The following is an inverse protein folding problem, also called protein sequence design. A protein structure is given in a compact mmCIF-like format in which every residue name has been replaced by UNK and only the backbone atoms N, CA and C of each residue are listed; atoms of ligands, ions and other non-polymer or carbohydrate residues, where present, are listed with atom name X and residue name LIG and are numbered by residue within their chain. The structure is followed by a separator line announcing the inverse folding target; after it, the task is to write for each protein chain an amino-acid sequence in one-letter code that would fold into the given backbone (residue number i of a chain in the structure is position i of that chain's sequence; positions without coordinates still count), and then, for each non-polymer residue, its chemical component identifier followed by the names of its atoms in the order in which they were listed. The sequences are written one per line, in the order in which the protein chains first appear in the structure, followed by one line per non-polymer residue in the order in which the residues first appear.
data_IF_747461028908
#
_entry.id   IF_747461028908
#
_cell.length_a   1.000
_cell.length_b   1.000
_cell.length_c   1.000
_cell.angle_alpha   90.00
_cell.angle_beta   90.00
_cell.angle_gamma   90.00
#
_symmetry.space_group_name_H-M   'P 1'
#
loop_
_entity.id
_entity.type
_entity.pdbx_description
1 polymer ?
#
# COMPACT_ATOMS: atom_id res chain seq x y z
N UNK A 1 -15.00 2.65 9.60
CA UNK A 1 -14.79 1.32 10.81
C UNK A 1 -13.78 1.28 10.10
N UNK A 2 -12.17 1.20 10.68
CA UNK A 2 -11.36 0.41 10.41
C UNK A 2 -11.23 -0.88 10.95
N UNK A 3 -10.91 -2.11 9.56
CA UNK A 3 -10.45 -3.22 9.93
C UNK A 3 -9.57 -3.39 10.82
N UNK A 4 -9.48 -4.54 11.19
CA UNK A 4 -9.00 -4.69 12.12
C UNK A 4 -7.55 -5.25 11.45
N UNK A 5 -6.18 -4.53 11.48
CA UNK A 5 -5.10 -4.66 10.88
C UNK A 5 -4.74 -6.21 11.52
N UNK A 6 -4.86 -7.14 10.79
CA UNK A 6 -3.91 -8.46 11.31
C UNK A 6 -2.49 -8.63 11.18
N UNK A 7 -2.15 -8.64 12.26
CA UNK A 7 -0.44 -8.64 12.14
C UNK A 7 0.36 -10.12 12.43
N UNK A 8 0.26 -10.90 10.97
CA UNK A 8 1.04 -11.93 10.78
C UNK A 8 2.36 -12.56 11.18
N UNK A 9 2.98 -11.47 10.85
CA UNK A 9 4.68 -11.60 11.41
C UNK A 9 5.31 -11.29 12.62
N UNK A 10 5.66 -12.38 13.18
CA UNK A 10 6.79 -11.96 14.43
C UNK A 10 8.11 -11.34 14.37
N UNK A 11 8.46 -10.32 14.87
CA UNK A 11 10.14 -10.37 15.02
C UNK A 11 10.31 -10.27 16.47
N UNK A 12 11.38 -11.64 15.81
CA UNK A 12 12.28 -11.00 17.38
C UNK A 12 13.62 -10.73 17.27
N UNK A 13 14.65 -9.65 18.29
CA UNK A 13 15.65 -9.83 18.56
C UNK A 13 16.29 -9.77 20.28
N UNK A 14 17.59 -9.66 19.66
CA UNK A 14 18.66 -9.72 21.06
C UNK A 14 18.25 -8.19 21.88
N UNK A 15 17.53 -7.70 23.29
CA UNK A 15 17.97 -6.88 23.63
C UNK A 15 18.77 -6.55 25.25
N UNK A 16 19.05 -5.66 25.21
CA UNK A 16 19.74 -5.21 26.62
C UNK A 16 19.10 -5.57 27.55
N UNK A 17 18.84 -5.95 29.09
CA UNK A 17 17.98 -6.79 30.07
C UNK A 17 17.10 -5.43 30.42
N UNK A 18 17.18 -3.81 30.25
CA UNK A 18 16.29 -2.92 30.63
C UNK A 18 15.26 -2.58 29.61
N UNK A 19 15.14 -3.12 28.35
CA UNK A 19 14.75 -2.23 27.23
C UNK A 19 13.67 -2.85 27.44
N UNK A 20 12.75 -3.43 27.62
CA UNK A 20 11.30 -3.81 28.00
C UNK A 20 10.88 -2.62 28.80
N UNK A 21 11.75 -2.34 29.73
CA UNK A 21 11.10 -1.51 30.59
C UNK A 21 10.94 -0.10 30.46
N UNK A 22 12.46 0.48 29.31
CA UNK A 22 11.86 1.42 28.77
C UNK A 22 10.93 1.74 27.34
N UNK A 23 10.80 0.58 27.17
CA UNK A 23 9.91 0.75 25.85
C UNK A 23 8.05 0.85 26.84
N UNK A 24 7.89 -0.19 27.81
CA UNK A 24 6.66 0.13 28.21
C UNK A 24 6.49 1.78 28.91
N UNK A 25 7.57 2.61 29.78
CA UNK A 25 7.35 3.63 29.97
C UNK A 25 7.13 4.86 29.16
N UNK A 26 8.29 4.27 27.61
CA UNK A 26 7.96 5.69 26.53
C UNK A 26 6.58 5.13 25.85
N UNK A 27 5.71 3.93 26.11
CA UNK A 27 4.26 3.83 25.64
C UNK A 27 3.35 4.51 26.14
N UNK A 28 3.52 4.04 27.46
CA UNK A 28 2.41 4.85 28.37
C UNK A 28 2.61 6.45 28.08
N UNK A 29 3.54 7.00 28.04
CA UNK A 29 3.92 8.77 27.51
C UNK A 29 2.81 8.76 26.36
N UNK A 30 2.79 7.94 25.60
CA UNK A 30 2.54 8.23 24.66
C UNK A 30 0.56 7.60 24.49
N UNK A 31 0.45 7.22 25.29
CA UNK A 31 -1.03 6.17 25.69
C UNK A 31 -1.18 5.05 24.41
N UNK A 32 -0.07 4.65 24.18
CA UNK A 32 0.13 3.36 22.95
C UNK A 32 0.17 1.61 23.83
N UNK A 33 0.18 1.12 23.31
CA UNK A 33 0.84 -0.44 23.70
C UNK A 33 2.06 -0.21 22.88
N UNK A 34 2.40 -1.38 23.53
CA UNK A 34 4.70 -1.87 23.76
C UNK A 34 4.72 -2.03 22.31
N UNK A 35 3.73 -2.81 21.50
CA UNK A 35 3.67 -3.08 20.20
C UNK A 35 3.48 -2.41 18.69
N UNK A 36 2.49 -1.04 19.64
CA UNK A 36 1.96 -0.13 18.70
C UNK A 36 3.44 0.83 18.71
N UNK A 37 3.68 1.30 19.82
CA UNK A 37 5.15 2.06 19.91
C UNK A 37 6.63 1.60 18.99
N UNK A 38 6.42 0.50 19.35
CA UNK A 38 7.73 -0.19 18.34
C UNK A 38 7.45 -0.23 17.37
N UNK A 39 6.54 -0.28 16.70
CA UNK A 39 6.43 -0.60 15.52
C UNK A 39 6.13 1.24 14.70
N UNK A 40 5.34 2.03 15.62
CA UNK A 40 5.46 3.65 14.74
C UNK A 40 7.47 4.04 14.77
N UNK A 41 7.76 3.56 16.10
CA UNK A 41 9.38 4.14 15.76
C UNK A 41 10.12 3.37 14.87
N UNK A 42 9.95 2.32 14.81
CA UNK A 42 10.56 1.51 14.02
C UNK A 42 10.48 2.00 12.70
N UNK A 43 8.75 1.87 11.95
CA UNK A 43 8.65 2.37 10.78
C UNK A 43 9.30 3.80 10.47
N UNK A 44 9.14 5.04 11.33
CA UNK A 44 9.21 6.41 11.38
C UNK A 44 10.95 6.57 10.91
N UNK A 45 11.61 5.41 12.06
CA UNK A 45 12.94 5.66 12.05
C UNK A 45 13.66 5.18 10.12
N UNK A 46 13.02 3.86 9.84
CA UNK A 46 13.22 3.38 8.64
C UNK A 46 12.66 4.51 7.52
N UNK A 47 11.51 5.02 7.68
CA UNK A 47 11.31 6.10 6.42
C UNK A 47 12.41 7.45 6.28
N UNK A 48 12.86 7.56 7.99
CA UNK A 48 14.11 9.19 8.04
C UNK A 48 14.91 8.28 7.09
N UNK A 49 15.62 6.77 7.14
CA UNK A 49 16.39 6.46 6.31
C UNK A 49 16.08 6.32 4.50
N UNK A 50 14.81 6.49 4.37
CA UNK A 50 14.85 6.30 3.07
C UNK A 50 13.85 4.97 2.67
N UNK A 51 14.17 3.90 3.43
CA UNK A 51 13.29 2.87 3.66
C UNK A 51 11.89 2.59 4.10
N UNK A 52 10.98 2.51 2.69
CA UNK A 52 9.27 2.58 2.70
C UNK A 52 9.09 1.04 3.03
N UNK A 53 8.49 0.82 3.88
CA UNK A 53 7.91 -0.63 4.22
C UNK A 53 6.66 -0.16 3.07
N UNK A 54 6.92 -1.39 1.95
CA UNK A 54 6.50 -1.15 0.59
C UNK A 54 4.62 -1.06 0.95
N UNK A 55 4.29 -0.26 0.74
CA UNK A 55 2.79 -0.04 0.31
C UNK A 55 2.75 -1.58 -0.64
N UNK A 56 2.05 -2.79 -0.37
CA UNK A 56 1.54 -3.91 -0.81
C UNK A 56 1.54 -3.18 -2.47
N UNK A 57 2.62 -3.73 -3.19
CA UNK A 57 2.48 -3.27 -4.22
C UNK A 57 1.62 -4.99 -5.35
N UNK A 58 0.51 -3.98 -5.90
CA UNK A 58 -0.23 -5.17 -6.71
C UNK A 58 0.66 -5.33 -7.89
N UNK A 59 0.24 -6.52 -8.45
CA UNK A 59 0.82 -6.71 -10.32
C UNK A 59 -0.28 -7.26 -10.36
N UNK A 60 -0.25 -7.08 -11.95
CA UNK A 60 -1.26 -7.84 -13.00
C UNK A 60 -0.26 -8.44 -13.64
N UNK A 61 -1.19 -9.74 -14.38
CA UNK A 61 -0.50 -10.76 -14.97
C UNK A 61 -0.76 -9.94 -16.45
N UNK A 62 -0.01 -9.51 -17.47
CA UNK A 62 0.08 -8.95 -19.09
C UNK A 62 0.77 -10.62 -19.94
N UNK A 63 0.12 -10.74 -20.86
CA UNK A 63 0.83 -11.55 -21.71
C UNK A 63 0.68 -10.59 -23.13
N UNK A 64 1.87 -10.34 -23.98
CA UNK A 64 1.65 -9.72 -25.37
C UNK A 64 1.02 -8.31 -25.21
N UNK A 65 1.39 -7.61 -24.07
CA UNK A 65 0.89 -6.14 -23.77
C UNK A 65 -0.62 -6.16 -23.77
N UNK A 66 -0.83 -6.86 -23.28
CA UNK A 66 -2.61 -6.89 -22.68
C UNK A 66 -2.75 -8.24 -21.04
N UNK A 67 -3.20 -7.20 -20.72
CA UNK A 67 -4.10 -7.65 -19.59
C UNK A 67 -4.59 -9.34 -19.02
N UNK A 68 -4.07 -10.40 -19.31
CA UNK A 68 -4.77 -11.48 -19.08
C UNK A 68 -6.00 -11.44 -18.17
N UNK A 69 -6.66 -11.91 -18.71
CA UNK A 69 -8.28 -11.80 -17.61
C UNK A 69 -8.11 -13.46 -16.95
N UNK A 70 -9.32 -13.00 -15.91
CA UNK A 70 -9.89 -14.50 -15.48
C UNK A 70 -10.84 -14.73 -15.87
N UNK A 71 -11.28 -16.31 -16.03
CA UNK A 71 -13.07 -16.09 -16.54
C UNK A 71 -13.92 -15.15 -15.36
N UNK A 72 -14.59 -14.43 -16.37
CA UNK A 72 -15.33 -13.70 -15.63
C UNK A 72 -14.45 -11.83 -16.10
N UNK A 73 -14.01 -11.71 -17.35
CA UNK A 73 -13.23 -10.57 -17.42
C UNK A 73 -12.49 -9.40 -17.06
N UNK A 74 -12.50 -9.81 -15.51
CA UNK A 74 -11.87 -9.32 -14.65
C UNK A 74 -9.76 -9.35 -14.86
N UNK A 75 -9.11 -8.48 -14.79
CA UNK A 75 -7.36 -9.10 -14.93
C UNK A 75 -7.61 -9.43 -13.97
N UNK A 76 -6.50 -10.59 -13.83
CA UNK A 76 -5.30 -11.36 -12.88
C UNK A 76 -4.55 -10.45 -12.10
N UNK A 77 -4.83 -9.76 -11.17
CA UNK A 77 -4.37 -9.26 -9.86
C UNK A 77 -3.69 -10.34 -8.85
N UNK A 78 -2.58 -9.69 -8.16
CA UNK A 78 -1.99 -10.66 -7.08
C UNK A 78 -0.89 -9.51 -6.13
N UNK A 79 -0.46 -9.70 -4.97
CA UNK A 79 0.59 -9.17 -3.73
C UNK A 79 1.86 -10.08 -3.91
N UNK A 80 1.58 -11.49 -4.79
CA UNK A 80 2.21 -12.05 -4.52
C UNK A 80 2.70 -12.73 -5.92
N UNK A 81 3.33 -12.76 -6.99
CA UNK A 81 3.45 -12.95 -8.53
C UNK A 81 3.91 -14.37 -7.77
N UNK A 82 3.07 -15.01 -9.26
CA UNK A 82 3.58 -16.75 -9.27
C UNK A 82 3.83 -16.85 -10.75
N UNK A 83 5.00 -17.57 -10.34
CA UNK A 83 6.30 -18.07 -11.74
C UNK A 83 5.39 -18.95 -12.57
N UNK A 84 4.61 -19.81 -12.04
CA UNK A 84 3.99 -20.63 -13.34
C UNK A 84 2.81 -20.16 -13.98
N UNK A 85 2.58 -19.38 -13.51
CA UNK A 85 1.66 -18.41 -14.68
C UNK A 85 2.61 -18.12 -15.78
N UNK A 86 1.86 -18.06 -17.11
CA UNK A 86 2.25 -17.72 -18.55
C UNK A 86 2.10 -16.00 -18.36
N UNK A 87 3.36 -15.73 -18.63
CA UNK A 87 2.99 -14.12 -19.15
C UNK A 87 4.23 -13.19 -18.05
N UNK A 88 4.13 -11.78 -17.84
CA UNK A 88 4.96 -11.12 -17.06
C UNK A 88 4.00 -10.34 -16.06
N UNK A 89 4.52 -10.72 -15.05
CA UNK A 89 4.15 -10.13 -13.80
C UNK A 89 4.55 -8.61 -13.69
N UNK A 90 3.70 -7.84 -14.00
CA UNK A 90 4.12 -5.77 -13.79
C UNK A 90 3.30 -5.58 -12.61
N UNK A 91 4.06 -4.58 -12.25
CA UNK A 91 4.03 -3.72 -10.80
C UNK A 91 2.75 -3.03 -11.57
N UNK A 92 1.38 -2.69 -10.39
CA UNK A 92 0.61 -1.97 -10.87
C UNK A 92 0.56 -0.62 -9.97
N UNK A 93 0.60 0.57 -11.38
CA UNK A 93 1.08 2.14 -10.75
C UNK A 93 0.02 2.67 -10.67
N UNK A 94 -0.34 3.10 -8.92
CA UNK A 94 -1.33 3.91 -8.88
C UNK A 94 -1.23 5.45 -9.08
N UNK A 95 -1.92 6.41 -10.04
CA UNK A 95 -1.67 7.82 -10.70
C UNK A 95 -2.80 8.38 -9.77
N UNK A 96 -3.20 9.68 -9.89
CA UNK A 96 -4.13 9.99 -9.73
C UNK A 96 -4.13 10.52 -10.89
N UNK A 97 -5.30 11.25 -11.67
CA UNK A 97 -5.68 12.38 -12.82
C UNK A 97 -4.74 13.00 -12.91
N UNK A 98 -4.57 14.14 -12.22
CA UNK A 98 -4.24 15.78 -11.90
C UNK A 98 -3.58 15.73 -10.61
N UNK A 99 -2.94 16.42 -9.83
CA UNK A 99 -2.38 16.94 -8.67
C UNK A 99 -3.21 16.54 -7.61
N UNK A 100 -3.23 16.38 -6.32
CA UNK A 100 -4.05 15.47 -5.43
C UNK A 100 -3.75 16.51 -4.34
N UNK A 101 -4.93 17.27 -3.91
CA UNK A 101 -5.15 17.92 -2.89
C UNK A 101 -6.16 17.48 -1.73
N UNK A 102 -5.83 16.54 -0.53
CA UNK A 102 -6.93 15.74 -0.01
C UNK A 102 -8.05 17.11 0.69
N UNK A 103 -7.56 18.45 0.83
CA UNK A 103 -8.68 19.36 1.27
C UNK A 103 -9.14 19.71 0.18
N UNK A 104 -8.80 20.10 -0.64
CA UNK A 104 -9.55 20.64 -2.28
C UNK A 104 -10.62 19.72 -2.55
N UNK A 105 -9.93 18.47 -2.83
CA UNK A 105 -10.41 16.91 -4.00
C UNK A 105 -10.69 16.23 -3.35
N UNK A 106 -11.85 15.48 -4.47
CA UNK A 106 -11.95 13.78 -4.39
C UNK A 106 -11.22 12.81 -4.82
N UNK A 107 -10.95 11.84 -4.36
CA UNK A 107 -10.23 10.91 -5.30
C UNK A 107 -11.77 9.82 -5.81
N UNK A 108 -11.96 10.29 -6.74
CA UNK A 108 -13.05 8.71 -7.16
C UNK A 108 -12.64 6.82 -7.19
N UNK A 109 -13.80 6.47 -7.65
CA UNK A 109 -13.60 5.05 -7.88
C UNK A 109 -12.34 4.94 -9.18
N UNK A 110 -11.43 4.40 -9.25
CA UNK A 110 -10.61 4.19 -10.32
C UNK A 110 -11.09 3.45 -11.26
N UNK A 111 -10.49 4.24 -12.97
CA UNK A 111 -10.75 3.58 -14.36
C UNK A 111 -10.58 2.23 -14.42
N UNK A 112 -10.91 1.56 -15.56
CA UNK A 112 -10.20 0.28 -15.92
C UNK A 112 -8.74 0.41 -15.78
N UNK A 113 -8.24 -0.80 -14.96
CA UNK A 113 -6.65 -0.94 -15.35
C UNK A 113 -6.37 -1.15 -16.51
N UNK A 114 -5.31 -0.57 -17.23
CA UNK A 114 -4.73 -0.19 -18.25
C UNK A 114 -3.60 -0.74 -18.68
N UNK A 115 -2.74 -1.65 -19.71
CA UNK A 115 -1.59 -1.16 -19.91
C UNK A 115 -1.42 -0.19 -20.38
N UNK A 116 -0.29 0.48 -20.51
CA UNK A 116 0.17 2.14 -20.95
C UNK A 116 1.72 1.74 -21.02
N UNK A 117 2.12 1.41 -22.79
CA UNK A 117 3.10 0.62 -23.24
C UNK A 117 3.85 -0.34 -22.03
N UNK A 118 4.73 -0.22 -21.85
CA UNK A 118 5.75 -0.96 -20.38
C UNK A 118 4.68 -1.33 -19.27
N UNK A 119 4.02 0.03 -18.97
CA UNK A 119 3.46 0.03 -17.45
C UNK A 119 1.79 -0.87 -17.17
N UNK A 120 1.60 -1.00 -16.28
CA UNK A 120 0.64 -1.43 -16.02
C UNK A 120 0.02 0.06 -14.91
N UNK A 121 -0.96 0.50 -15.19
CA UNK A 121 -1.68 1.98 -14.38
C UNK A 121 -3.26 1.71 -14.16
N UNK A 122 -3.31 1.96 -13.01
CA UNK A 122 -4.45 2.49 -12.23
C UNK A 122 -4.62 3.65 -12.26
N UNK A 123 -5.66 4.87 -13.19
CA UNK A 123 -5.59 5.80 -12.61
C UNK A 123 -7.39 5.78 -11.75
N UNK A 124 -6.66 7.09 -10.60
CA UNK A 124 -7.75 7.68 -10.02
C UNK A 124 -8.15 9.08 -10.49
N UNK A 125 -9.65 8.72 -10.79
CA UNK A 125 -9.69 10.43 -10.83
C UNK A 125 -9.93 11.50 -9.47
N UNK A 126 -9.28 12.71 -10.27
CA UNK A 126 -9.34 13.79 -9.29
C UNK A 126 -10.86 14.54 -9.51
N UNK A 127 -11.62 14.93 -8.62
CA UNK A 127 -12.64 16.17 -9.15
C UNK A 127 -12.69 16.59 -7.68
N UNK A 128 -12.46 18.29 -8.08
CA UNK A 128 -12.64 19.83 -7.14
C UNK A 128 -13.73 19.40 -6.32
N UNK A 129 -14.25 19.29 -5.17
CA UNK A 129 -15.03 19.19 -4.02
C UNK A 129 -15.78 20.55 -4.66
N UNK A 130 -15.48 21.22 -4.61
CA UNK A 130 -15.98 22.26 -5.36
C UNK A 130 -17.28 22.24 -6.31
N UNK A 131 -16.89 21.30 -7.09
CA UNK A 131 -17.57 20.40 -8.44
C UNK A 131 -19.12 19.65 -7.60
N UNK A 132 -19.20 19.49 -6.74
CA UNK A 132 -20.06 18.41 -5.92
C UNK A 132 -21.10 19.35 -6.20
N UNK A 133 -21.70 20.55 -5.85
CA UNK A 133 -23.05 21.40 -6.44
C UNK A 133 -23.23 21.45 -7.64
N UNK A 134 -22.46 20.88 -8.50
CA UNK A 134 -23.23 21.55 -9.41
C UNK A 134 -24.05 20.33 -10.60
#
# INVERSE_FOLDING_TARGET
MDDPVNFEQLVQFRAPANLSEAIDTAAKQRCQSRSEFIRQTVIERLRKEGISLGAETQYALVSDGQLVQAPGCDPILTFKPDVEKRGEWVPIENVDSHPFDPAQHWRLKPEALRVDGARVVRVYPVVAKSQEHA
#
